data_IF_321611158629
#
_entry.id   IF_321611158629
#
_cell.length_a   1.000
_cell.length_b   1.000
_cell.length_c   1.000
_cell.angle_alpha   90.00
_cell.angle_beta   90.00
_cell.angle_gamma   90.00
#
_symmetry.space_group_name_H-M   'P 1'
#
loop_
_entity.id
_entity.type
_entity.pdbx_description
1 polymer ?
#
# COMPACT_ATOMS: atom_id res chain seq x y z
N UNK A 1 10.18 16.71 12.28
CA UNK A 1 9.18 17.80 12.15
C UNK A 1 7.77 17.56 13.09
N UNK A 2 7.60 16.93 14.11
CA UNK A 2 6.38 16.89 14.61
C UNK A 2 5.59 17.46 15.59
N UNK A 3 6.22 18.64 15.68
CA UNK A 3 5.43 19.97 16.81
C UNK A 3 4.42 20.86 15.99
N UNK A 4 4.40 20.80 14.52
CA UNK A 4 3.04 21.80 13.79
C UNK A 4 2.27 20.97 13.27
N UNK A 5 1.63 20.11 13.49
CA UNK A 5 0.57 19.45 13.20
C UNK A 5 -0.82 19.86 13.96
N UNK A 6 -0.55 19.61 15.16
CA UNK A 6 -1.16 19.90 16.30
C UNK A 6 -1.63 21.74 16.33
N UNK A 7 -1.35 22.65 15.69
CA UNK A 7 -1.40 23.87 15.39
C UNK A 7 -2.14 24.21 14.27
N UNK A 8 -2.35 23.71 13.36
CA UNK A 8 -2.91 23.73 11.82
C UNK A 8 -4.74 24.19 12.44
N UNK A 9 -4.90 25.53 12.25
CA UNK A 9 -6.14 26.10 12.53
C UNK A 9 -7.17 24.67 11.22
N UNK A 10 -8.47 24.66 11.54
CA UNK A 10 -9.25 23.84 10.79
C UNK A 10 -9.64 24.58 9.71
N UNK A 11 -9.61 23.43 8.16
CA UNK A 11 -9.63 24.30 6.89
C UNK A 11 -11.21 24.34 7.22
N UNK A 12 -12.17 23.42 7.96
CA UNK A 12 -13.65 23.71 7.61
C UNK A 12 -14.39 23.54 9.03
N UNK A 13 -15.31 23.54 9.82
CA UNK A 13 -16.33 23.41 10.58
C UNK A 13 -16.62 21.80 10.25
N UNK A 14 -16.94 21.27 11.34
CA UNK A 14 -18.29 19.98 11.17
C UNK A 14 -18.70 19.95 10.34
N UNK A 15 -20.13 21.42 10.44
CA UNK A 15 -21.08 21.36 9.41
C UNK A 15 -20.72 21.80 8.09
N UNK A 16 -19.70 22.03 7.77
CA UNK A 16 -19.63 22.66 6.44
C UNK A 16 -18.53 21.74 5.62
N UNK A 17 -17.72 20.83 6.23
CA UNK A 17 -17.43 19.46 6.29
C UNK A 17 -18.88 18.53 5.79
N UNK A 18 -19.58 18.35 6.93
CA UNK A 18 -20.76 17.59 6.82
C UNK A 18 -21.67 17.44 5.58
N UNK A 19 -21.27 18.79 5.58
CA UNK A 19 -22.45 19.42 4.02
C UNK A 19 -21.81 18.88 2.78
N UNK A 20 -20.35 19.08 2.42
CA UNK A 20 -19.45 18.65 1.47
C UNK A 20 -19.77 17.45 1.43
N UNK A 21 -19.33 16.48 2.44
CA UNK A 21 -18.54 15.22 2.05
C UNK A 21 -20.39 13.97 2.07
N UNK A 22 -21.24 14.56 2.71
CA UNK A 22 -22.11 13.56 3.24
C UNK A 22 -21.86 12.95 4.20
N UNK A 23 -23.29 12.09 4.26
CA UNK A 23 -23.18 10.57 5.65
C UNK A 23 -23.43 9.68 4.23
N UNK A 24 -22.57 8.54 5.10
CA UNK A 24 -21.80 8.33 6.11
C UNK A 24 -20.19 8.74 5.53
N UNK A 25 -19.23 9.39 6.69
CA UNK A 25 -18.12 9.78 6.27
C UNK A 25 -17.08 8.89 6.93
N UNK A 26 -16.05 9.28 6.85
CA UNK A 26 -14.93 8.39 7.65
C UNK A 26 -14.31 9.69 8.36
N UNK A 27 -13.61 9.48 9.62
CA UNK A 27 -12.57 10.62 10.12
C UNK A 27 -11.07 9.23 10.46
N UNK A 28 -10.22 10.22 9.98
CA UNK A 28 -8.95 9.50 9.85
C UNK A 28 -8.17 11.01 10.46
N UNK A 29 -7.17 10.48 11.14
CA UNK A 29 -5.67 10.89 11.88
C UNK A 29 -4.82 11.60 11.03
N UNK A 30 -4.15 12.69 11.07
CA UNK A 30 -3.00 13.39 10.37
C UNK A 30 -2.19 12.31 10.35
N UNK A 31 -2.13 11.60 11.51
CA UNK A 31 -0.52 11.05 12.02
C UNK A 31 -1.35 9.34 12.65
N UNK A 32 -1.02 8.51 11.83
CA UNK A 32 -1.64 7.15 12.37
C UNK A 32 -1.38 6.62 13.66
N UNK A 33 -0.52 6.56 14.15
CA UNK A 33 0.32 6.27 15.41
C UNK A 33 -0.49 6.89 16.90
N UNK A 34 -0.38 7.47 16.70
CA UNK A 34 -1.38 8.84 18.03
C UNK A 34 -2.47 8.34 17.78
N UNK A 35 -3.24 8.23 17.30
CA UNK A 35 -4.97 8.37 17.18
C UNK A 35 -5.11 6.73 17.41
N UNK A 36 -4.33 5.82 16.85
CA UNK A 36 -4.32 4.10 17.02
C UNK A 36 -4.12 3.93 18.68
N UNK A 37 -3.29 4.93 19.32
CA UNK A 37 -3.12 4.78 20.80
C UNK A 37 -4.43 4.78 21.58
N UNK A 38 -4.86 6.12 20.92
CA UNK A 38 -5.92 6.61 21.90
C UNK A 38 -7.38 6.12 21.53
N UNK A 39 -7.86 5.59 20.38
CA UNK A 39 -9.12 4.90 19.66
C UNK A 39 -9.16 3.91 19.28
N UNK A 40 -7.73 2.87 19.38
CA UNK A 40 -7.73 1.51 19.26
C UNK A 40 -7.79 1.12 17.84
N UNK A 41 -8.33 2.31 16.70
CA UNK A 41 -8.18 2.59 15.05
C UNK A 41 -7.62 3.37 14.82
N UNK A 42 -7.75 3.00 13.33
CA UNK A 42 -6.58 4.24 12.53
C UNK A 42 -7.82 5.67 11.62
N UNK A 43 -9.27 5.02 11.73
CA UNK A 43 -10.50 5.15 10.98
C UNK A 43 -11.99 4.96 11.72
N UNK A 44 -12.24 6.10 11.94
CA UNK A 44 -13.58 5.68 12.69
C UNK A 44 -14.96 6.35 11.30
N UNK A 45 -15.78 5.25 10.85
CA UNK A 45 -17.11 5.59 10.41
C UNK A 45 -17.96 6.31 11.68
N UNK A 46 -18.33 7.68 10.76
CA UNK A 46 -19.68 8.30 11.27
C UNK A 46 -21.07 8.17 10.54
N UNK A 47 -22.36 7.62 10.67
CA UNK A 47 -23.47 7.89 10.25
C UNK A 47 -24.00 9.07 10.38
N UNK A 48 -23.64 10.04 11.31
CA UNK A 48 -24.28 11.17 11.41
C UNK A 48 -23.47 12.54 11.92
N UNK A 49 -24.25 13.83 11.96
CA UNK A 49 -23.44 14.80 12.44
C UNK A 49 -23.09 14.88 13.98
N UNK A 50 -23.93 14.35 14.93
CA UNK A 50 -23.20 14.65 15.97
C UNK A 50 -22.53 13.20 16.51
N UNK A 51 -22.47 12.18 16.00
CA UNK A 51 -21.14 11.09 16.00
C UNK A 51 -20.11 11.81 15.45
N UNK A 52 -20.44 12.97 14.21
CA UNK A 52 -18.89 13.11 13.37
C UNK A 52 -18.39 14.45 14.60
N UNK A 53 -19.40 15.01 15.24
CA UNK A 53 -19.25 16.00 16.01
C UNK A 53 -18.05 15.52 17.49
N UNK A 54 -19.37 14.47 17.91
CA UNK A 54 -17.87 13.62 18.79
C UNK A 54 -16.76 13.16 18.88
N UNK A 55 -16.48 12.48 17.96
CA UNK A 55 -15.39 12.18 17.21
C UNK A 55 -14.21 12.96 16.78
N UNK A 56 -14.52 14.72 16.40
CA UNK A 56 -13.97 15.37 16.25
C UNK A 56 -13.29 16.21 17.66
N UNK A 57 -14.47 15.78 18.80
CA UNK A 57 -14.37 16.77 19.84
C UNK A 57 -13.13 16.29 21.04
N UNK A 58 -13.38 14.58 20.83
CA UNK A 58 -12.53 13.57 21.53
C UNK A 58 -11.02 13.26 20.54
N UNK A 59 -10.91 13.60 19.53
CA UNK A 59 -9.83 14.01 18.60
C UNK A 59 -8.93 15.33 19.07
N UNK A 60 -9.59 16.23 19.47
CA UNK A 60 -9.23 17.69 19.78
C UNK A 60 -8.95 17.70 21.16
N UNK A 61 -9.27 16.68 22.17
CA UNK A 61 -9.35 16.83 23.27
C UNK A 61 -7.90 15.75 23.73
N UNK A 62 -7.58 15.09 22.84
CA UNK A 62 -6.21 14.34 22.77
C UNK A 62 -5.25 15.16 21.88
N UNK A 63 -5.59 16.23 21.32
CA UNK A 63 -4.59 17.04 20.42
C UNK A 63 -4.39 16.54 19.62
N UNK A 64 -5.40 15.90 18.57
CA UNK A 64 -5.05 15.32 17.50
C UNK A 64 -5.84 15.81 16.65
N UNK A 65 -5.12 16.37 15.25
CA UNK A 65 -5.48 16.88 13.72
C UNK A 65 -6.06 15.32 13.49
N UNK A 66 -7.18 15.65 12.65
CA UNK A 66 -8.24 14.60 12.03
C UNK A 66 -8.51 15.41 10.83
N UNK A 67 -8.64 14.66 9.92
CA UNK A 67 -9.52 14.72 8.26
C UNK A 67 -10.71 14.14 8.56
N UNK A 68 -11.98 14.84 7.52
CA UNK A 68 -12.99 14.27 7.19
C UNK A 68 -12.66 13.70 5.62
N UNK A 69 -13.15 12.62 5.13
CA UNK A 69 -13.45 11.75 4.20
C UNK A 69 -14.37 11.40 3.67
N UNK A 70 -15.08 11.42 2.63
CA UNK A 70 -16.46 11.00 2.06
C UNK A 70 -16.15 9.41 1.99
N UNK A 71 -17.23 8.32 2.65
CA UNK A 71 -17.26 7.02 2.70
C UNK A 71 -17.38 6.38 0.90
N UNK A 72 -16.07 5.91 0.69
CA UNK A 72 -16.37 5.43 -0.74
C UNK A 72 -16.83 3.80 -0.54
N UNK A 73 -17.56 3.49 -1.42
CA UNK A 73 -17.90 1.92 -1.41
C UNK A 73 -17.25 1.22 -2.54
N UNK A 74 -15.78 0.71 -1.90
CA UNK A 74 -14.89 0.30 -3.02
C UNK A 74 -14.89 -1.40 -3.53
N UNK A 75 -14.82 -1.27 -5.01
CA UNK A 75 -14.91 -3.27 -5.18
C UNK A 75 -13.89 -3.67 -4.62
N UNK A 76 -14.12 -4.65 -3.96
CA UNK A 76 -13.11 -5.41 -3.60
C UNK A 76 -12.36 -6.12 -4.72
N UNK A 77 -10.68 -6.16 -4.58
CA UNK A 77 -9.69 -7.22 -5.59
C UNK A 77 -10.03 -5.82 -6.85
N UNK A 78 -10.33 -4.56 -6.79
CA UNK A 78 -9.85 -3.81 -8.18
C UNK A 78 -9.06 -3.12 -7.96
N UNK A 79 -8.61 -2.68 -6.80
CA UNK A 79 -7.12 -1.65 -5.80
C UNK A 79 -5.97 -2.08 -6.62
N UNK A 80 -5.57 -0.57 -6.98
CA UNK A 80 -4.32 -0.52 -8.12
C UNK A 80 -3.40 0.44 -7.64
N UNK A 81 -2.07 -0.25 -7.39
CA UNK A 81 -0.73 0.94 -7.40
C UNK A 81 -0.02 1.16 -8.03
N UNK A 82 0.57 2.08 -8.13
CA UNK A 82 1.94 2.47 -8.96
C UNK A 82 3.00 2.38 -8.32
N UNK A 83 3.61 1.20 -8.22
CA UNK A 83 5.11 1.42 -8.17
C UNK A 83 6.18 2.11 -8.92
N UNK A 84 7.13 2.83 -8.14
CA UNK A 84 7.35 3.96 -8.81
C UNK A 84 8.88 4.33 -8.22
N UNK A 85 10.03 4.80 -8.95
CA UNK A 85 11.15 5.95 -9.15
C UNK A 85 10.96 6.21 -9.75
N UNK A 86 10.66 8.07 -8.89
CA UNK A 86 11.36 9.17 -10.11
C UNK A 86 12.49 9.89 -9.91
N UNK A 87 13.24 9.79 -11.12
CA UNK A 87 14.20 10.62 -10.43
C UNK A 87 14.91 11.89 -10.56
N UNK A 88 15.26 12.58 -10.14
CA UNK A 88 15.73 14.52 -10.21
C UNK A 88 15.73 14.85 -11.40
N UNK A 89 15.84 13.93 -12.57
CA UNK A 89 15.60 14.63 -14.09
C UNK A 89 14.26 14.92 -14.52
N UNK A 90 12.56 14.26 -14.02
CA UNK A 90 11.85 14.08 -13.11
C UNK A 90 10.95 13.13 -13.75
N UNK A 91 9.60 12.97 -14.41
CA UNK A 91 8.78 12.04 -14.26
C UNK A 91 8.82 11.26 -15.71
N UNK A 92 9.36 11.74 -16.77
CA UNK A 92 9.60 11.57 -18.18
C UNK A 92 10.87 10.47 -17.92
N UNK A 93 11.74 10.13 -17.07
CA UNK A 93 12.28 9.14 -17.12
C UNK A 93 12.25 8.41 -15.90
N UNK A 94 10.97 8.40 -15.20
CA UNK A 94 10.39 7.74 -14.14
C UNK A 94 10.88 5.92 -14.79
N UNK A 95 10.76 5.11 -13.43
CA UNK A 95 10.80 3.82 -13.76
C UNK A 95 9.97 3.25 -12.53
N UNK A 96 8.76 2.35 -13.66
CA UNK A 96 7.30 2.18 -12.67
C UNK A 96 6.57 0.97 -12.96
N UNK A 97 5.81 0.27 -12.41
CA UNK A 97 5.21 -0.76 -12.45
C UNK A 97 3.61 -0.54 -11.77
N UNK A 98 2.50 -0.64 -12.68
CA UNK A 98 1.63 -0.81 -12.24
C UNK A 98 1.07 -2.24 -11.49
N UNK A 99 0.41 -2.21 -10.32
CA UNK A 99 0.46 -3.74 -9.44
C UNK A 99 -0.92 -3.99 -9.02
N UNK A 100 -2.10 -4.55 -9.60
CA UNK A 100 -3.20 -5.01 -8.54
C UNK A 100 -3.14 -5.69 -7.30
N UNK A 101 -3.54 -5.38 -6.35
CA UNK A 101 -3.56 -6.26 -4.84
C UNK A 101 -4.77 -7.03 -4.58
N UNK A 102 -4.27 -8.02 -5.70
CA UNK A 102 -5.98 -9.39 -6.16
C UNK A 102 -6.07 -10.05 -4.22
N UNK A 103 -4.95 -9.88 -3.48
CA UNK A 103 -5.79 -10.31 -2.28
C UNK A 103 -4.71 -9.55 -1.02
N UNK A 104 -5.48 -9.56 -0.31
CA UNK A 104 -5.43 -8.64 1.20
C UNK A 104 -5.45 -9.59 2.19
N UNK A 105 -5.03 -9.29 3.30
CA UNK A 105 -4.58 -9.92 4.77
C UNK A 105 -4.75 -8.89 6.12
N UNK A 106 -6.43 -8.98 6.25
CA UNK A 106 -7.29 -9.12 6.83
C UNK A 106 -7.99 -8.49 5.51
N UNK A 107 -9.00 -9.49 4.92
CA UNK A 107 -9.91 -9.15 3.59
C UNK A 107 -10.52 -7.65 3.57
N UNK A 108 -10.52 -7.02 4.81
CA UNK A 108 -11.53 -5.76 4.76
C UNK A 108 -10.34 -4.60 4.97
N UNK A 109 -9.52 -4.54 5.80
CA UNK A 109 -8.59 -4.13 6.47
C UNK A 109 -6.93 -3.87 6.35
N UNK A 110 -6.96 -5.07 5.30
CA UNK A 110 -5.33 -5.44 4.94
C UNK A 110 -4.44 -4.93 4.22
N UNK A 111 -3.39 -5.73 4.62
CA UNK A 111 -2.23 -5.22 3.93
C UNK A 111 -2.39 -6.42 2.31
N UNK A 112 -1.64 -5.77 1.29
CA UNK A 112 -1.45 -6.78 0.16
C UNK A 112 -0.85 -8.00 0.81
N UNK A 113 -1.05 -9.53 0.69
CA UNK A 113 -0.80 -10.45 0.40
C UNK A 113 -0.57 -11.47 -1.16
N UNK A 114 -1.29 -11.08 -1.91
CA UNK A 114 -1.10 -11.37 -3.50
C UNK A 114 -1.06 -9.83 -4.74
N UNK A 115 0.05 -9.75 -5.03
CA UNK A 115 -0.06 -8.63 -6.02
C UNK A 115 0.39 -9.21 -7.51
N UNK A 116 -0.61 -8.71 -8.47
CA UNK A 116 -0.33 -8.79 -10.03
C UNK A 116 0.25 -7.73 -10.36
N UNK A 117 1.13 -7.99 -11.60
CA UNK A 117 1.17 -6.93 -12.54
C UNK A 117 -0.13 -6.38 -13.42
N UNK A 118 -0.05 -5.58 -13.56
CA UNK A 118 -1.49 -4.76 -14.15
C UNK A 118 -1.58 -3.55 -15.32
N UNK A 119 -1.99 -3.88 -16.64
CA UNK A 119 -1.98 -2.71 -17.58
C UNK A 119 -2.77 -2.11 -17.32
N UNK A 120 -2.48 -0.54 -16.86
CA UNK A 120 -3.40 0.26 -16.58
C UNK A 120 -3.07 1.72 -16.41
N UNK A 121 -2.93 1.84 -17.99
CA UNK A 121 -1.61 3.47 -18.07
C UNK A 121 -2.40 4.17 -17.39
N UNK A 122 -3.52 4.49 -17.13
CA UNK A 122 -4.51 5.71 -16.33
C UNK A 122 -4.20 5.69 -15.25
N UNK A 123 -3.66 4.75 -14.40
CA UNK A 123 -3.49 4.63 -13.19
C UNK A 123 -1.74 5.19 -13.33
N UNK A 124 -1.11 5.09 -13.87
CA UNK A 124 0.17 5.38 -14.11
C UNK A 124 0.26 7.50 -14.55
N UNK A 125 -0.45 6.98 -15.11
CA UNK A 125 -0.30 8.64 -15.76
C UNK A 125 -1.07 9.58 -14.55
N UNK A 126 -1.80 9.11 -13.75
CA UNK A 126 -2.32 9.89 -12.71
C UNK A 126 -1.47 9.85 -11.47
N UNK A 127 -0.82 8.83 -10.88
CA UNK A 127 0.10 8.85 -10.31
C UNK A 127 1.39 9.72 -9.90
N UNK A 128 1.54 8.85 -11.72
CA UNK A 128 3.10 10.30 -11.99
C UNK A 128 2.68 11.76 -11.97
N UNK A 129 1.68 12.17 -12.56
CA UNK A 129 0.82 13.35 -12.61
C UNK A 129 1.10 14.00 -10.81
N UNK A 130 0.91 13.18 -10.02
CA UNK A 130 0.37 14.10 -8.50
C UNK A 130 1.80 14.07 -8.17
N UNK A 131 3.22 12.87 -8.38
CA UNK A 131 4.10 13.42 -7.96
C UNK A 131 4.92 14.06 -8.77
N UNK A 132 4.81 14.86 -10.03
CA UNK A 132 5.31 15.67 -11.02
C UNK A 132 4.74 17.05 -10.06
N UNK A 133 3.41 17.03 -9.50
CA UNK A 133 2.85 18.97 -9.32
C UNK A 133 3.53 19.19 -8.05
N UNK A 134 3.80 17.40 -6.95
CA UNK A 134 4.17 17.48 -5.47
C UNK A 134 6.01 18.03 -5.89
N UNK A 135 6.55 17.65 -6.92
CA UNK A 135 7.76 18.21 -6.93
C UNK A 135 8.34 16.75 -6.45
N UNK A 136 7.61 15.55 -6.36
CA UNK A 136 8.52 14.57 -5.56
C UNK A 136 9.47 13.81 -6.75
N UNK A 137 10.95 13.50 -5.82
CA UNK A 137 11.50 12.61 -6.47
C UNK A 137 12.12 11.57 -5.36
N UNK A 138 12.16 10.01 -5.88
CA UNK A 138 11.95 9.25 -5.07
C UNK A 138 11.32 7.92 -5.13
N UNK A 139 11.45 7.16 -4.30
CA UNK A 139 10.31 5.60 -4.48
C UNK A 139 9.24 5.93 -3.91
N UNK A 140 8.55 5.51 -4.67
CA UNK A 140 7.09 5.74 -4.16
C UNK A 140 5.61 4.63 -4.58
N UNK A 141 5.11 4.48 -3.47
CA UNK A 141 3.34 3.67 -4.02
C UNK A 141 2.10 4.90 -3.83
N UNK A 142 1.71 4.82 -5.10
CA UNK A 142 0.50 5.59 -5.39
C UNK A 142 -0.84 4.49 -5.35
N UNK A 143 -1.48 4.48 -4.34
CA UNK A 143 -2.85 3.41 -4.16
C UNK A 143 -3.78 4.31 -4.46
N UNK A 144 -4.73 3.08 -5.50
CA UNK A 144 -5.82 3.52 -5.99
C UNK A 144 -6.98 2.71 -5.76
N UNK A 145 -8.00 3.39 -5.58
CA UNK A 145 -9.24 2.24 -4.87
C UNK A 145 -10.22 2.44 -6.20
N UNK A 146 -11.33 1.41 -6.66
CA UNK A 146 -12.07 1.79 -7.35
C UNK A 146 -13.94 1.96 -6.88
N UNK A 147 -14.14 2.74 -7.36
CA UNK A 147 -15.24 3.45 -7.26
C UNK A 147 -16.72 2.68 -7.93
N UNK A 148 -17.43 1.93 -7.21
CA UNK A 148 -18.15 1.12 -8.96
C UNK A 148 -19.52 2.41 -9.70
N UNK A 149 -19.52 3.10 -8.07
CA UNK A 149 -20.74 3.87 -8.64
C UNK A 149 -20.39 5.16 -9.68
N UNK A 150 -18.96 5.42 -9.76
CA UNK A 150 -18.70 6.48 -10.86
C UNK A 150 -17.84 5.69 -11.73
N UNK A 151 -17.69 4.45 -11.69
CA UNK A 151 -16.94 3.45 -12.63
C UNK A 151 -15.14 4.05 -12.70
N UNK A 152 -14.65 5.12 -11.58
CA UNK A 152 -13.67 5.21 -11.72
C UNK A 152 -12.34 5.05 -10.37
N UNK A 153 -11.09 5.22 -10.61
CA UNK A 153 -10.15 5.12 -9.86
C UNK A 153 -9.80 6.40 -9.19
N UNK A 154 -9.83 6.58 -7.50
CA UNK A 154 -9.86 7.53 -6.74
C UNK A 154 -8.52 7.13 -6.42
N UNK A 155 -7.13 7.63 -6.59
CA UNK A 155 -6.35 8.15 -5.04
C UNK A 155 -6.54 7.98 -3.57
N UNK A 156 -5.94 7.22 -3.44
CA UNK A 156 -6.39 6.82 -1.70
C UNK A 156 -5.37 7.33 -1.06
N UNK A 157 -3.97 7.13 -1.26
CA UNK A 157 -2.93 7.47 -0.25
C UNK A 157 -1.25 7.39 -1.47
N UNK A 158 -0.53 8.20 -0.75
CA UNK A 158 1.23 8.09 -1.97
C UNK A 158 2.17 7.53 -0.30
N UNK A 159 2.68 6.83 -0.48
CA UNK A 159 3.52 6.07 0.57
C UNK A 159 5.06 6.24 -0.24
N UNK A 160 5.67 7.74 0.25
CA UNK A 160 7.11 7.87 0.09
C UNK A 160 8.50 6.88 0.33
N UNK A 161 7.60 6.09 0.24
CA UNK A 161 8.97 5.32 1.00
C UNK A 161 8.88 3.42 0.65
N UNK A 162 9.86 2.77 0.43
CA UNK A 162 9.70 1.51 0.20
C UNK A 162 8.26 0.83 0.82
N UNK A 163 7.80 -0.30 0.33
CA UNK A 163 6.67 -1.10 1.40
C UNK A 163 6.35 -2.18 1.00
N UNK A 164 5.72 -3.25 1.04
CA UNK A 164 5.68 -4.40 1.44
C UNK A 164 6.06 -5.43 0.19
N UNK A 165 5.35 -4.98 -1.14
CA UNK A 165 5.72 -5.32 -2.15
C UNK A 165 6.66 -4.82 -2.70
N UNK A 166 7.90 -4.57 -2.61
CA UNK A 166 9.48 -3.66 -2.89
C UNK A 166 9.85 -4.42 -3.63
N UNK A 167 10.04 -5.64 -3.59
CA UNK A 167 10.61 -7.04 -4.41
C UNK A 167 9.86 -7.22 -5.53
N UNK A 168 8.53 -6.83 -5.78
CA UNK A 168 8.06 -7.22 -7.25
C UNK A 168 8.28 -6.51 -8.54
N UNK A 169 8.66 -5.26 -7.95
CA UNK A 169 8.77 -4.66 -9.47
C UNK A 169 10.37 -5.21 -10.18
N UNK A 170 11.29 -5.69 -8.94
CA UNK A 170 12.40 -5.95 -9.34
C UNK A 170 12.06 -7.05 -9.66
N UNK A 171 11.78 -8.49 -9.07
CA UNK A 171 11.33 -9.39 -10.48
C UNK A 171 11.09 -9.03 -12.04
N UNK A 172 9.43 -8.07 -11.61
CA UNK A 172 9.01 -7.51 -13.10
C UNK A 172 10.26 -6.74 -13.74
N UNK A 173 11.53 -6.72 -13.22
CA UNK A 173 12.45 -6.06 -14.56
C UNK A 173 12.57 -4.59 -14.03
N UNK A 174 11.66 -4.21 -13.46
CA UNK A 174 11.95 -2.43 -12.67
C UNK A 174 12.23 -2.32 -10.91
N UNK A 175 13.59 -2.70 -11.21
CA UNK A 175 14.24 -2.69 -9.78
C UNK A 175 14.74 -1.21 -9.11
N UNK A 176 13.73 -0.66 -8.94
CA UNK A 176 13.15 0.74 -8.18
C UNK A 176 14.55 0.92 -6.87
N UNK A 177 14.85 0.12 -6.18
CA UNK A 177 16.26 0.63 -5.18
C UNK A 177 17.83 0.42 -6.06
N UNK A 178 17.71 0.03 -7.05
CA UNK A 178 18.58 -0.34 -7.71
C UNK A 178 18.97 1.00 -8.60
N UNK A 179 17.59 1.68 -9.13
CA UNK A 179 17.65 2.77 -9.60
C UNK A 179 17.77 3.90 -8.70
N UNK A 180 17.51 4.02 -7.80
CA UNK A 180 17.74 4.52 -6.42
C UNK A 180 18.90 5.14 -6.21
N UNK A 181 20.08 3.73 -6.35
CA UNK A 181 21.11 3.26 -5.86
C UNK A 181 21.89 4.12 -7.01
N UNK A 182 21.62 3.79 -8.16
CA UNK A 182 21.98 4.46 -9.33
C UNK A 182 22.36 5.73 -9.46
N UNK A 183 21.31 6.48 -8.79
CA UNK A 183 21.19 8.03 -9.16
C UNK A 183 22.46 8.72 -8.17
N UNK A 184 22.50 8.05 -7.50
CA UNK A 184 23.42 8.87 -6.03
C UNK A 184 24.54 8.14 -6.18
N UNK A 185 24.80 7.53 -7.56
CA UNK A 185 26.64 6.97 -7.44
C UNK A 185 27.15 6.42 -8.70
N UNK A 186 28.04 6.18 -8.99
CA UNK A 186 28.89 5.80 -10.21
C UNK A 186 28.40 4.19 -10.93
N UNK A 187 27.07 3.74 -10.06
CA UNK A 187 26.76 2.40 -10.96
C UNK A 187 25.32 3.26 -11.44
N UNK A 188 25.04 2.37 -12.61
CA UNK A 188 24.53 2.00 -13.86
C UNK A 188 23.61 1.34 -13.48
N UNK A 189 22.17 1.87 -14.01
CA UNK A 189 21.43 0.77 -13.85
C UNK A 189 20.06 1.12 -15.16
N UNK A 190 19.64 0.12 -16.22
CA UNK A 190 18.53 0.18 -17.11
C UNK A 190 17.53 -0.53 -16.69
N UNK A 191 16.54 -0.84 -16.81
CA UNK A 191 15.29 -1.38 -17.10
C UNK A 191 15.38 -2.57 -18.50
N UNK A 192 15.33 -3.94 -18.36
CA UNK A 192 15.53 -4.54 -19.65
C UNK A 192 14.01 -4.39 -20.29
N UNK A 193 12.92 -4.16 -19.50
CA UNK A 193 11.63 -4.11 -19.92
C UNK A 193 10.93 -4.64 -19.17
N UNK A 194 9.80 -4.44 -18.82
CA UNK A 194 8.56 -5.09 -17.96
C UNK A 194 8.21 -6.44 -18.08
N UNK A 195 7.86 -7.59 -16.94
CA UNK A 195 7.53 -9.02 -17.58
C UNK A 195 6.39 -9.04 -16.56
N UNK A 196 5.23 -9.70 -16.83
CA UNK A 196 4.22 -10.03 -15.72
C UNK A 196 4.74 -10.68 -14.56
N UNK A 197 4.50 -10.33 -13.43
CA UNK A 197 4.74 -11.14 -12.35
C UNK A 197 3.97 -11.00 -11.17
N UNK A 198 4.12 -12.02 -10.24
CA UNK A 198 2.97 -12.23 -9.51
C UNK A 198 3.49 -12.23 -7.81
N UNK A 199 3.52 -11.34 -6.98
CA UNK A 199 4.28 -11.58 -5.62
C UNK A 199 3.31 -11.79 -4.45
N UNK A 200 3.79 -12.92 -3.96
CA UNK A 200 2.98 -13.30 -2.40
C UNK A 200 3.91 -12.93 -1.57
N UNK A 201 3.27 -12.49 -0.05
CA UNK A 201 3.33 -12.58 1.23
C UNK A 201 3.31 -14.32 1.98
N UNK A 202 4.14 -14.76 1.37
CA UNK A 202 3.23 -16.61 1.69
C UNK A 202 3.09 -16.48 3.60
N UNK A 203 3.18 -15.88 4.30
CA UNK A 203 2.77 -15.74 6.25
C UNK A 203 1.39 -15.49 6.20
N UNK A 204 0.74 -14.28 5.30
CA UNK A 204 -0.48 -13.97 5.32
C UNK A 204 -1.55 -14.79 4.70
N UNK A 205 -0.96 -14.83 3.80
CA UNK A 205 -1.76 -16.15 2.57
C UNK A 205 -2.04 -17.59 3.04
N UNK A 206 -1.14 -17.66 3.46
CA UNK A 206 -1.29 -18.87 4.28
C UNK A 206 -2.00 -18.95 5.86
N UNK A 207 -1.95 -17.61 6.44
CA UNK A 207 -3.08 -17.56 7.08
C UNK A 207 -4.07 -17.14 7.22
N UNK A 208 -4.62 -16.80 5.27
CA UNK A 208 -5.67 -16.33 5.33
C UNK A 208 -6.49 -17.88 4.21
N UNK A 209 -5.24 -18.76 3.90
CA UNK A 209 -5.96 -20.27 3.79
C UNK A 209 -6.64 -20.81 4.40
N UNK A 210 -5.58 -20.61 6.03
CA UNK A 210 -6.00 -21.52 7.04
C UNK A 210 -7.07 -21.17 8.28
N UNK A 211 -7.49 -19.69 7.82
CA UNK A 211 -8.64 -19.18 8.69
C UNK A 211 -9.90 -18.76 8.22
N UNK A 212 -10.07 -18.73 6.98
CA UNK A 212 -11.14 -17.54 5.80
C UNK A 212 -11.61 -19.01 5.25
N UNK A 213 -12.66 -19.83 5.32
CA UNK A 213 -13.36 -21.05 4.92
C UNK A 213 -13.79 -20.51 3.57
N UNK A 214 -14.03 -19.21 3.33
CA UNK A 214 -14.96 -18.69 2.19
C UNK A 214 -13.64 -18.28 0.82
N UNK A 215 -12.52 -18.15 1.63
CA UNK A 215 -11.20 -17.60 0.24
C UNK A 215 -10.83 -19.01 -0.51
N UNK A 216 -11.13 -18.57 -1.51
CA UNK A 216 -10.56 -19.89 -2.54
C UNK A 216 -8.90 -19.57 -2.87
N UNK A 217 -8.18 -20.77 -3.03
CA UNK A 217 -6.79 -20.59 -3.37
C UNK A 217 -6.60 -19.99 -4.79
N UNK A 218 -6.23 -18.94 -5.12
CA UNK A 218 -5.47 -18.50 -6.35
C UNK A 218 -4.26 -18.57 -6.88
N UNK A 219 -3.27 -19.64 -5.86
CA UNK A 219 -2.46 -20.50 -6.36
C UNK A 219 -2.62 -22.09 -6.81
N UNK A 220 -1.77 -22.29 -8.21
CA UNK A 220 -2.00 -23.68 -8.57
C UNK A 220 -1.19 -24.24 -7.67
N UNK A 221 -1.56 -25.45 -8.29
CA UNK A 221 -0.51 -26.54 -7.60
C UNK A 221 0.82 -27.07 -7.95
N UNK A 222 0.54 -25.90 -9.16
CA UNK A 222 2.25 -25.88 -9.89
C UNK A 222 3.00 -24.87 -9.20
N UNK A 223 2.04 -23.49 -8.98
CA UNK A 223 2.71 -22.61 -7.99
C UNK A 223 3.54 -22.66 -6.69
N UNK A 224 2.45 -23.89 -6.03
CA UNK A 224 2.90 -24.33 -4.49
C UNK A 224 4.19 -25.12 -4.68
N UNK A 225 4.35 -25.92 -5.80
CA UNK A 225 5.06 -26.91 -6.18
C UNK A 225 6.66 -26.27 -6.39
N UNK A 226 6.71 -25.07 -7.15
CA UNK A 226 7.64 -23.90 -7.15
C UNK A 226 8.11 -22.82 -6.16
N UNK A 227 7.08 -22.89 -5.17
CA UNK A 227 7.51 -22.15 -3.88
C UNK A 227 7.97 -23.45 -3.02
N UNK A 228 7.65 -24.02 -2.84
CA UNK A 228 8.03 -25.16 -1.77
C UNK A 228 9.67 -25.62 -2.31
N UNK A 229 9.77 -26.05 -3.86
CA UNK A 229 11.19 -26.14 -4.45
C UNK A 229 12.24 -25.34 -4.60
N UNK A 230 11.67 -23.91 -4.19
CA UNK A 230 12.47 -22.59 -4.55
C UNK A 230 12.85 -22.40 -5.91
N UNK A 231 12.14 -23.24 -6.95
CA UNK A 231 12.47 -22.91 -8.37
C UNK A 231 11.81 -22.25 -9.15
N UNK A 232 10.58 -21.22 -8.21
CA UNK A 232 10.37 -20.14 -8.40
C UNK A 232 11.29 -18.86 -8.87
N UNK A 233 12.66 -18.84 -7.76
CA UNK A 233 13.92 -18.09 -8.20
C UNK A 233 14.17 -17.70 -9.41
N UNK A 234 14.20 -19.09 -10.55
CA UNK A 234 14.53 -19.00 -12.26
C UNK A 234 13.54 -19.40 -12.97
N UNK A 235 11.92 -19.70 -12.22
CA UNK A 235 10.88 -20.20 -13.10
C UNK A 235 9.72 -19.49 -12.54
N UNK A 236 8.87 -19.29 -14.33
CA UNK A 236 7.34 -18.51 -14.23
C UNK A 236 7.44 -17.70 -13.51
N UNK A 237 6.37 -16.80 -13.21
CA UNK A 237 6.51 -15.19 -12.89
C UNK A 237 6.04 -15.26 -11.45
N UNK A 238 6.09 -16.12 -10.41
CA UNK A 238 6.05 -15.91 -8.67
C UNK A 238 7.03 -15.22 -8.50
N UNK A 239 7.00 -14.48 -7.79
CA UNK A 239 8.22 -14.31 -6.24
C UNK A 239 7.32 -13.81 -5.09
N UNK A 240 8.28 -14.16 -3.94
CA UNK A 240 7.85 -13.77 -2.97
C UNK A 240 8.62 -12.24 -1.82
N UNK A 241 8.07 -11.82 -0.96
CA UNK A 241 8.20 -10.88 0.44
C UNK A 241 9.92 -11.12 0.46
N UNK A 242 9.95 -12.30 1.87
CA UNK A 242 10.78 -12.43 2.64
C UNK A 242 11.31 -14.06 2.53
N UNK A 243 10.89 -14.64 1.61
CA UNK A 243 11.10 -16.31 1.42
C UNK A 243 12.24 -16.22 0.29
N UNK A 244 13.21 -16.84 0.52
CA UNK A 244 13.76 -16.75 -0.56
C UNK A 244 14.74 -18.07 -0.23
N UNK A 245 14.94 -19.51 -0.80
CA UNK A 245 15.99 -20.20 -0.19
C UNK A 245 17.66 -20.36 -0.43
N UNK A 246 17.73 -19.17 -2.06
CA UNK A 246 19.27 -18.96 -1.78
C UNK A 246 19.58 -17.53 -0.72
N UNK A 247 18.46 -16.96 -0.13
CA UNK A 247 18.47 -15.58 0.74
C UNK A 247 17.90 -16.24 2.12
N UNK A 248 18.14 -16.91 2.67
CA UNK A 248 16.73 -17.49 3.81
C UNK A 248 16.71 -16.98 5.09
N UNK A 249 17.79 -15.71 5.09
CA UNK A 249 18.04 -14.90 6.48
C UNK A 249 16.83 -14.22 6.47
N UNK A 250 16.22 -13.22 5.75
CA UNK A 250 14.87 -12.85 6.25
C UNK A 250 13.75 -12.94 6.39
N UNK A 251 13.40 -14.88 5.95
CA UNK A 251 12.33 -15.51 6.01
C UNK A 251 12.68 -16.13 7.72
N UNK A 252 13.74 -16.34 8.01
CA UNK A 252 14.68 -17.05 9.31
C UNK A 252 13.94 -15.79 10.38
N UNK A 253 14.15 -14.70 9.55
CA UNK A 253 14.09 -13.54 10.91
C UNK A 253 12.27 -13.03 11.14
N UNK A 254 11.93 -13.49 9.69
CA UNK A 254 10.27 -13.61 10.32
C UNK A 254 10.16 -14.76 10.93
N UNK A 255 10.28 -15.70 11.19
CA UNK A 255 9.79 -17.11 11.79
C UNK A 255 10.07 -16.48 13.32
N UNK A 256 11.19 -15.99 13.72
CA UNK A 256 11.68 -15.51 15.35
C UNK A 256 10.62 -14.06 15.60
N UNK A 257 10.14 -13.66 14.77
CA UNK A 257 8.96 -12.47 14.53
C UNK A 257 7.71 -13.62 15.38
N UNK A 258 7.55 -14.41 14.21
CA UNK A 258 6.21 -15.13 14.51
C UNK A 258 5.69 -15.78 15.67
N UNK A 259 6.72 -16.22 16.26
CA UNK A 259 6.70 -17.09 17.55
C UNK A 259 7.00 -16.04 19.26
N UNK A 260 7.32 -15.01 19.28
CA UNK A 260 7.79 -14.09 20.06
C UNK A 260 6.87 -12.98 19.87
N UNK A 261 6.37 -11.87 21.00
CA UNK A 261 5.61 -10.89 21.63
C UNK A 261 6.57 -9.47 20.78
N UNK A 262 7.33 -9.85 19.82
CA UNK A 262 8.48 -8.76 19.21
C UNK A 262 7.93 -8.39 18.32
N UNK A 263 8.61 -7.12 17.41
CA UNK A 263 8.45 -6.08 16.74
C UNK A 263 8.18 -6.73 15.32
N UNK A 264 6.98 -5.88 14.43
CA UNK A 264 6.85 -6.45 13.30
C UNK A 264 7.55 -6.46 12.45
N UNK A 265 8.11 -7.63 11.17
CA UNK A 265 8.72 -7.71 10.18
C UNK A 265 8.28 -7.43 8.73
N UNK A 266 8.60 -6.31 8.05
CA UNK A 266 8.56 -6.33 6.76
C UNK A 266 9.18 -6.65 5.37
N UNK A 267 9.06 -7.11 4.73
CA UNK A 267 9.86 -7.70 3.21
C UNK A 267 10.79 -5.76 2.72
N UNK A 268 9.88 -4.56 3.68
CA UNK A 268 9.87 -3.52 3.28
C UNK A 268 11.26 -3.28 5.15
#
# INVERSE_FOLDING_TARGET
>A
ETAAAGTREADATVDEAAAALGFPLVVKPELKRDFEEAFGTNVIEVADREEFADVVAAASEEGIAVMAQRRVDIATGRDHSLASYVPPSGRDDALAVVGNAAVRYPRNFGTSCLVETADEPAIEERALAVLDDAGYHGISESEFVYDEAREEFLLLDVNTRPWKWISMPVAAGANLPMAAYAAVTDATYASGGIEPTRWVYLRDYLSLLAGDDAFWDQLSAADWRRLVSGAFEHEGTLTTGVYRPSDPGPAAKLFETEFVDREYYCSC
#
